data_IF_332477986281
#
_entry.id   IF_332477986281
#
_cell.length_a   1.000
_cell.length_b   1.000
_cell.length_c   1.000
_cell.angle_alpha   90.00
_cell.angle_beta   90.00
_cell.angle_gamma   90.00
#
_symmetry.space_group_name_H-M   'P 1'
#
loop_
_entity.id
_entity.type
_entity.pdbx_description
1 polymer ?
#
# COMPACT_ATOMS: atom_id res chain seq x y z
N UNK A 1 18.93 -6.98 -19.39
CA UNK A 1 18.52 -6.84 -17.81
C UNK A 1 17.72 -8.50 -17.75
N UNK A 2 18.64 -8.93 -16.72
CA UNK A 2 18.49 -10.66 -16.39
C UNK A 2 17.30 -10.64 -15.83
N UNK A 3 16.06 -11.67 -15.74
CA UNK A 3 14.90 -11.32 -14.41
C UNK A 3 14.86 -11.85 -13.59
N UNK A 4 15.59 -11.34 -12.54
CA UNK A 4 15.79 -11.77 -11.07
C UNK A 4 14.24 -12.35 -10.45
N UNK A 5 14.16 -13.83 -10.50
CA UNK A 5 13.40 -14.67 -9.60
C UNK A 5 12.52 -13.45 -9.16
N UNK A 6 11.04 -13.70 -9.92
CA UNK A 6 9.71 -12.91 -9.66
C UNK A 6 9.76 -13.37 -8.40
N UNK A 7 8.74 -12.68 -7.57
CA UNK A 7 8.45 -12.83 -5.87
C UNK A 7 7.28 -13.89 -6.32
N UNK A 8 6.43 -13.81 -7.50
CA UNK A 8 5.45 -14.08 -7.54
C UNK A 8 5.63 -15.65 -8.20
N UNK A 9 6.90 -16.57 -8.77
CA UNK A 9 7.13 -17.57 -8.51
C UNK A 9 7.42 -18.45 -7.75
N UNK A 10 7.87 -17.36 -6.57
CA UNK A 10 8.34 -18.19 -4.96
C UNK A 10 7.45 -19.37 -5.00
N UNK A 11 7.54 -20.83 -4.25
CA UNK A 11 6.91 -21.72 -3.83
C UNK A 11 5.67 -21.20 -2.37
N UNK A 12 6.58 -20.12 -1.75
CA UNK A 12 5.82 -19.97 -0.43
C UNK A 12 4.77 -18.73 -0.67
N UNK A 13 4.77 -18.21 -2.43
CA UNK A 13 3.30 -17.74 -2.64
C UNK A 13 2.07 -18.21 -2.91
N UNK A 14 1.46 -17.76 -2.03
CA UNK A 14 0.16 -18.90 -2.73
C UNK A 14 -0.69 -17.73 -3.98
N UNK A 15 -0.65 -16.95 -4.10
CA UNK A 15 -1.41 -16.42 -5.30
C UNK A 15 -0.62 -16.96 -6.89
N UNK A 16 0.53 -17.52 -6.57
CA UNK A 16 0.74 -18.96 -7.75
C UNK A 16 -0.30 -19.20 -8.42
N UNK A 17 -1.55 -20.17 -7.05
CA UNK A 17 -2.33 -21.47 -7.20
C UNK A 17 -3.28 -20.52 -7.96
N UNK A 18 -3.93 -19.18 -8.15
CA UNK A 18 -4.89 -18.85 -8.61
C UNK A 18 -5.37 -18.04 -9.97
N UNK A 19 -4.12 -18.78 -10.98
CA UNK A 19 -3.75 -18.79 -12.25
C UNK A 19 -3.08 -17.56 -12.49
N UNK A 20 -2.95 -17.50 -14.07
CA UNK A 20 -2.39 -16.60 -14.70
C UNK A 20 -3.29 -15.29 -15.04
N UNK A 21 -4.82 -15.39 -14.66
CA UNK A 21 -5.63 -14.54 -15.37
C UNK A 21 -6.06 -13.44 -14.25
N UNK A 22 -5.73 -13.34 -12.78
CA UNK A 22 -5.51 -12.46 -11.71
C UNK A 22 -5.00 -11.22 -12.02
N UNK A 23 -5.63 -10.21 -12.15
CA UNK A 23 -5.11 -9.04 -12.03
C UNK A 23 -3.51 -8.69 -10.80
N UNK A 24 -4.09 -9.33 -9.99
CA UNK A 24 -2.88 -9.44 -8.67
C UNK A 24 -1.60 -10.32 -8.89
N UNK A 25 -1.53 -11.09 -10.30
CA UNK A 25 -0.05 -12.16 -10.42
C UNK A 25 0.36 -10.90 -11.26
N UNK A 26 0.09 -10.06 -12.03
CA UNK A 26 0.79 -9.51 -12.26
C UNK A 26 0.89 -8.11 -11.94
N UNK A 27 2.87 -7.72 -12.28
CA UNK A 27 3.32 -6.68 -11.25
C UNK A 27 2.85 -5.50 -12.12
N UNK A 28 2.91 -4.32 -11.09
CA UNK A 28 2.25 -3.11 -11.84
C UNK A 28 3.49 -1.89 -12.26
N UNK A 29 3.86 -1.41 -13.23
CA UNK A 29 4.68 -0.39 -13.69
C UNK A 29 4.06 1.03 -13.12
N UNK A 30 4.62 1.43 -12.35
CA UNK A 30 4.28 3.18 -11.98
C UNK A 30 5.49 4.04 -12.52
N UNK A 31 4.99 5.32 -13.13
CA UNK A 31 6.04 6.45 -13.97
C UNK A 31 5.50 7.46 -13.02
N UNK A 32 6.45 7.99 -12.34
CA UNK A 32 5.82 9.33 -11.52
C UNK A 32 6.87 10.60 -11.90
N UNK A 33 6.31 11.63 -12.07
CA UNK A 33 7.07 12.66 -11.72
C UNK A 33 7.22 13.42 -10.61
N UNK A 34 7.63 14.81 -10.24
CA UNK A 34 7.55 15.89 -8.70
C UNK A 34 6.40 15.94 -8.67
N UNK A 35 5.93 15.75 -7.24
CA UNK A 35 4.67 15.77 -6.82
C UNK A 35 3.66 14.67 -6.76
N UNK A 36 3.76 13.13 -7.93
CA UNK A 36 3.05 12.56 -7.91
C UNK A 36 3.04 11.75 -6.83
N UNK A 37 1.94 11.28 -6.29
CA UNK A 37 1.11 11.39 -5.33
C UNK A 37 0.40 9.89 -5.21
N UNK A 38 0.28 8.51 -4.44
CA UNK A 38 -0.55 7.73 -4.03
C UNK A 38 -1.08 8.32 -2.34
N UNK A 39 -2.18 8.31 -2.86
CA UNK A 39 -3.03 8.79 -1.28
C UNK A 39 -3.09 7.65 -0.57
N UNK A 40 -3.89 7.53 0.80
CA UNK A 40 -3.78 6.80 1.84
C UNK A 40 -4.46 5.41 0.95
N UNK A 41 -3.82 4.76 1.15
CA UNK A 41 -4.02 3.35 0.35
C UNK A 41 -4.04 2.10 1.48
N UNK A 42 -5.00 0.84 1.48
CA UNK A 42 -5.27 -0.24 2.10
C UNK A 42 -5.61 -0.91 1.00
N UNK A 43 -4.62 -2.21 0.44
CA UNK A 43 -5.57 -3.07 0.06
C UNK A 43 -6.69 -4.05 0.14
N UNK A 44 -7.92 -3.82 -0.18
CA UNK A 44 -9.67 -4.46 -0.05
C UNK A 44 -9.79 -6.05 0.96
N UNK A 45 -8.47 -7.09 0.31
CA UNK A 45 -8.20 -8.04 0.79
C UNK A 45 -7.16 -8.04 1.70
N UNK A 46 -6.24 -7.59 2.21
CA UNK A 46 -5.71 -6.68 3.29
C UNK A 46 -4.26 -7.81 3.19
N UNK A 47 -3.94 -7.97 1.78
CA UNK A 47 -2.40 -8.90 0.94
C UNK A 47 -1.94 -7.70 1.23
N UNK A 48 -0.59 -8.13 1.77
CA UNK A 48 0.90 -7.81 1.76
C UNK A 48 0.98 -7.51 0.22
N UNK A 49 1.78 -6.35 0.02
CA UNK A 49 2.41 -6.17 -1.11
C UNK A 49 3.87 -5.63 -1.16
N UNK A 50 4.53 -5.39 -2.41
CA UNK A 50 5.96 -5.02 -2.50
C UNK A 50 5.88 -3.57 -3.69
N UNK A 51 6.75 -2.63 -3.17
CA UNK A 51 7.18 -1.85 -4.40
C UNK A 51 8.38 -1.82 -5.11
N UNK A 52 9.03 -1.98 -5.67
CA UNK A 52 10.83 -1.62 -5.98
C UNK A 52 10.79 -0.63 -6.77
N UNK A 53 11.72 0.02 -6.81
CA UNK A 53 12.38 1.58 -7.45
C UNK A 53 13.31 1.49 -8.42
N UNK A 54 13.32 1.40 -9.57
CA UNK A 54 14.65 0.68 -10.32
C UNK A 54 15.14 2.01 -10.44
N UNK A 55 14.53 2.83 -10.85
CA UNK A 55 15.44 4.58 -11.32
C UNK A 55 14.67 5.69 -11.07
N UNK A 56 15.38 6.93 -11.03
CA UNK A 56 15.22 8.20 -10.57
C UNK A 56 15.48 8.88 -9.28
N UNK A 57 14.54 9.62 -8.92
CA UNK A 57 14.01 10.22 -7.78
C UNK A 57 14.11 9.51 -6.15
N UNK A 58 13.63 9.73 -5.64
CA UNK A 58 13.10 9.24 -4.37
C UNK A 58 11.95 9.74 -4.04
N UNK A 59 11.54 8.56 -3.46
CA UNK A 59 10.13 8.51 -2.80
C UNK A 59 9.99 8.41 -1.40
N UNK A 60 9.00 9.62 -0.96
CA UNK A 60 8.99 9.74 0.35
C UNK A 60 7.64 8.76 0.62
N UNK A 61 7.70 7.72 1.73
CA UNK A 61 6.76 7.34 2.06
C UNK A 61 6.24 7.68 3.66
N UNK A 62 4.93 7.21 3.64
CA UNK A 62 4.23 6.84 4.99
C UNK A 62 3.34 6.00 5.38
N UNK A 63 3.50 5.44 6.59
CA UNK A 63 2.62 4.56 6.81
C UNK A 63 2.11 4.20 8.05
N UNK A 64 0.86 4.00 8.21
CA UNK A 64 0.10 3.21 9.64
C UNK A 64 -0.20 2.10 9.64
N UNK A 65 0.29 1.95 10.53
CA UNK A 65 -0.15 0.04 11.40
C UNK A 65 -1.42 -0.44 11.25
N UNK A 66 -1.80 -1.43 11.42
CA UNK A 66 -2.99 -2.12 11.13
C UNK A 66 -4.06 -1.39 12.34
N UNK A 67 -2.84 -1.72 13.96
CA UNK A 67 -3.52 -1.65 15.23
C UNK A 67 -4.08 0.06 15.09
N UNK A 68 -3.73 0.71 14.15
CA UNK A 68 -4.38 2.34 14.57
C UNK A 68 -5.46 2.76 13.16
N UNK A 69 -5.93 1.49 12.40
CA UNK A 69 -7.10 1.83 11.69
C UNK A 69 -8.28 2.20 11.86
N UNK A 70 -8.76 1.82 13.50
CA UNK A 70 -9.97 2.78 13.74
C UNK A 70 -9.53 4.39 14.24
N UNK A 71 -8.52 4.47 14.90
CA UNK A 71 -7.92 6.05 15.13
C UNK A 71 -8.09 6.71 13.75
N UNK A 72 -7.46 5.97 12.59
CA UNK A 72 -7.62 6.53 11.06
C UNK A 72 -8.68 6.66 10.81
N UNK A 73 -9.63 5.97 10.93
CA UNK A 73 -10.80 5.95 10.34
C UNK A 73 -12.08 7.22 11.09
N UNK A 74 -12.22 7.07 12.55
CA UNK A 74 -12.47 8.30 13.05
C UNK A 74 -11.78 9.47 12.89
N UNK A 75 -10.45 10.20 12.39
CA UNK A 75 -9.64 11.21 12.14
C UNK A 75 -10.08 11.84 11.02
N UNK A 76 -10.44 10.26 9.38
CA UNK A 76 -10.73 10.73 8.24
C UNK A 76 -12.24 10.91 8.54
N UNK A 77 -13.42 10.37 9.21
CA UNK A 77 -14.74 10.64 9.61
C UNK A 77 -15.02 12.67 10.10
N UNK A 78 -14.24 12.84 10.88
CA UNK A 78 -13.57 14.64 11.54
C UNK A 78 -13.21 15.11 10.15
N UNK A 79 -12.28 15.09 9.88
CA UNK A 79 -11.85 15.62 8.70
C UNK A 79 -11.65 15.69 7.16
N UNK A 80 -12.47 14.98 6.90
CA UNK A 80 -12.67 14.85 5.70
C UNK A 80 -14.27 13.94 5.21
N UNK A 81 -15.02 14.40 6.46
CA UNK A 81 -16.69 13.68 6.42
C UNK A 81 -17.52 13.49 4.44
N UNK A 82 -17.12 14.20 3.79
CA UNK A 82 -17.28 13.80 2.11
C UNK A 82 -17.06 12.54 1.73
N UNK A 83 -15.83 12.43 2.52
CA UNK A 83 -14.69 11.22 1.35
C UNK A 83 -15.17 9.99 2.27
N UNK A 84 -15.61 9.74 3.81
CA UNK A 84 -15.84 8.59 4.21
C UNK A 84 -17.32 7.88 3.73
N UNK A 85 -17.50 6.45 3.18
CA UNK A 85 -18.67 5.48 2.69
C UNK A 85 -19.00 4.96 4.25
N UNK A 86 -19.85 4.62 4.73
CA UNK A 86 -20.83 4.17 5.68
C UNK A 86 -20.77 2.28 4.80
N UNK A 87 -19.82 1.88 4.49
CA UNK A 87 -19.69 0.37 3.55
C UNK A 87 -18.96 -0.03 4.57
N UNK A 88 -18.76 -1.40 3.84
CA UNK A 88 -17.36 -1.86 4.57
C UNK A 88 -16.26 -1.75 4.25
N UNK A 89 -16.26 -1.13 3.00
CA UNK A 89 -14.64 -0.41 2.46
C UNK A 89 -15.51 0.92 2.63
N UNK A 90 -14.98 1.28 3.85
CA UNK A 90 -14.67 3.07 4.38
C UNK A 90 -14.03 4.23 3.15
N UNK A 91 -13.66 3.50 2.74
CA UNK A 91 -12.21 4.77 2.50
C UNK A 91 -12.10 3.85 1.00
N UNK A 92 -12.56 4.59 -0.21
CA UNK A 92 -11.91 3.93 -1.64
C UNK A 92 -10.63 4.57 -1.76
N UNK A 93 -9.91 3.37 -2.43
CA UNK A 93 -8.08 3.70 -3.02
C UNK A 93 -8.68 4.80 -4.08
N UNK A 94 -7.04 5.73 -3.29
CA UNK A 94 -6.63 7.23 -4.52
C UNK A 94 -7.60 8.22 -4.05
N UNK A 95 -8.72 7.88 -3.30
CA UNK A 95 -9.11 9.35 -2.90
C UNK A 95 -9.02 10.24 -1.48
N UNK A 96 -8.37 10.24 -1.15
CA UNK A 96 -8.38 10.67 0.27
C UNK A 96 -6.62 10.93 0.49
N UNK A 97 -6.41 11.77 0.83
CA UNK A 97 -5.12 12.72 1.23
C UNK A 97 -4.94 13.03 2.32
N UNK A 98 -4.84 12.72 3.67
CA UNK A 98 -4.73 13.64 4.17
C UNK A 98 -2.89 13.82 5.35
N UNK A 99 -2.35 15.39 5.57
CA UNK A 99 -1.62 15.41 5.60
C UNK A 99 -1.14 14.77 7.07
N UNK A 100 0.28 13.78 6.97
CA UNK A 100 1.03 13.09 8.19
C UNK A 100 0.47 14.17 9.49
N UNK A 101 0.83 15.15 9.64
CA UNK A 101 0.91 15.97 10.57
C UNK A 101 -0.39 16.40 11.46
N UNK A 102 -1.16 16.42 10.23
CA UNK A 102 -2.89 16.42 11.09
C UNK A 102 -3.16 15.09 11.73
N UNK A 103 -2.84 14.05 10.69
CA UNK A 103 -2.99 12.63 11.59
C UNK A 103 -2.25 12.94 12.75
N UNK A 104 -1.28 13.09 12.92
CA UNK A 104 -0.12 13.15 14.47
C UNK A 104 -0.66 13.86 15.23
N UNK A 105 -1.60 15.14 14.97
CA UNK A 105 -2.28 16.06 15.60
C UNK A 105 -3.77 15.64 16.21
N UNK A 106 -4.06 13.97 15.40
CA UNK A 106 -5.64 13.09 16.18
C UNK A 106 -5.04 11.97 16.83
N UNK A 107 -4.16 12.14 17.12
CA UNK A 107 -3.02 10.59 17.94
C UNK A 107 -2.62 9.71 17.56
N UNK A 108 -2.46 9.73 15.84
CA UNK A 108 -2.43 8.65 14.81
C UNK A 108 -0.77 8.21 15.12
N UNK A 109 -0.63 6.98 15.42
CA UNK A 109 1.07 6.50 15.14
C UNK A 109 1.25 6.11 13.41
N UNK A 110 2.38 6.88 13.20
CA UNK A 110 2.91 6.65 11.88
C UNK A 110 4.11 6.78 11.56
N UNK A 111 4.31 5.69 10.62
CA UNK A 111 5.85 6.01 10.14
C UNK A 111 6.31 6.62 9.06
N UNK A 112 7.13 7.39 8.71
CA UNK A 112 8.09 7.87 7.46
C UNK A 112 9.46 7.14 7.21
N UNK A 113 9.51 6.78 5.72
CA UNK A 113 10.69 6.16 5.14
C UNK A 113 11.39 7.21 3.73
N UNK A 114 12.29 7.19 3.65
CA UNK A 114 12.56 7.26 2.29
C UNK A 114 12.70 6.05 1.28
N UNK A 115 12.39 6.05 0.07
CA UNK A 115 13.15 4.62 -0.80
C UNK A 115 13.84 5.39 -1.56
N UNK A 116 15.05 5.32 -2.38
CA UNK A 116 16.04 5.82 -3.42
C UNK A 116 16.08 4.24 -4.36
N UNK A 117 16.42 4.79 -5.59
CA UNK A 117 16.32 3.68 -6.30
C UNK A 117 17.37 2.48 -6.24
N UNK A 118 16.68 1.26 -6.34
CA UNK A 118 17.08 0.02 -5.81
C UNK A 118 16.67 -0.87 -4.71
N UNK A 119 16.07 0.21 -3.64
CA UNK A 119 15.30 -0.24 -2.48
C UNK A 119 13.64 -0.47 -2.76
N UNK A 120 13.49 -1.62 -1.52
CA UNK A 120 12.27 -1.98 -1.77
C UNK A 120 11.43 -1.51 -0.65
N UNK A 121 9.99 -1.60 -0.58
CA UNK A 121 9.29 -0.87 0.04
C UNK A 121 8.24 -2.72 0.61
N UNK A 122 8.04 -2.50 1.63
CA UNK A 122 7.43 -3.38 2.08
C UNK A 122 6.17 -2.95 2.93
N UNK A 123 4.66 -3.37 2.07
CA UNK A 123 3.74 -3.06 3.04
C UNK A 123 2.74 -4.57 3.71
N UNK A 124 2.98 -3.80 5.44
CA UNK A 124 2.58 -5.52 5.57
C UNK A 124 0.62 -5.73 5.40
N UNK A 125 0.01 -7.06 5.71
CA UNK A 125 -1.59 -6.80 5.77
C UNK A 125 -1.93 -5.87 6.48
N UNK A 126 -2.90 -5.53 5.87
CA UNK A 126 -3.96 -4.50 6.49
C UNK A 126 -3.49 -3.01 6.71
N UNK A 127 -2.06 -2.95 6.41
CA UNK A 127 -1.29 -1.38 6.80
C UNK A 127 -2.14 -0.33 5.71
N UNK A 128 -2.23 1.00 6.16
CA UNK A 128 -1.73 1.68 4.96
C UNK A 128 -0.90 2.61 4.21
N UNK A 129 -0.50 2.87 3.48
CA UNK A 129 0.11 3.76 3.16
C UNK A 129 0.19 4.65 1.99
N UNK A 130 0.88 5.49 2.05
CA UNK A 130 0.88 7.09 1.30
C UNK A 130 1.93 7.28 0.42
N UNK A 131 2.52 7.63 -1.00
CA UNK A 131 3.76 7.75 -1.06
C UNK A 131 4.19 9.47 -2.21
N UNK A 132 4.98 10.19 -1.95
CA UNK A 132 5.26 11.38 -2.70
C UNK A 132 6.21 11.07 -3.55
N UNK A 133 6.27 11.53 -5.12
CA UNK A 133 7.41 11.29 -5.72
C UNK A 133 8.70 12.95 -5.93
N UNK A 134 9.29 12.63 -5.62
CA UNK A 134 10.55 13.79 -5.72
C UNK A 134 10.61 14.56 -6.60
N UNK A 135 10.61 13.77 -7.80
CA UNK A 135 10.90 13.75 -9.10
C UNK A 135 10.74 12.47 -9.89
N UNK A 136 11.26 12.79 -11.31
CA UNK A 136 11.18 11.41 -12.25
C UNK A 136 11.20 10.07 -11.58
N UNK A 137 10.33 9.41 -11.17
CA UNK A 137 10.51 7.86 -10.94
C UNK A 137 10.42 6.77 -12.04
N UNK A 138 10.82 5.42 -11.90
CA UNK A 138 10.06 4.26 -12.37
C UNK A 138 9.64 3.11 -11.31
N UNK A 139 9.00 2.79 -10.68
CA UNK A 139 8.47 2.05 -10.03
C UNK A 139 7.80 0.69 -10.24
N UNK A 140 7.99 -0.73 -9.54
CA UNK A 140 7.30 -1.83 -10.20
C UNK A 140 6.74 -1.86 -8.70
N UNK A 141 4.95 -2.56 -8.72
CA UNK A 141 4.35 -3.28 -7.25
C UNK A 141 3.62 -4.42 -7.73
N UNK A 142 3.95 -4.96 -6.94
CA UNK A 142 3.21 -6.67 -6.77
C UNK A 142 2.69 -6.73 -5.53
N UNK A 143 1.75 -7.89 -5.79
CA UNK A 143 1.02 -8.66 -4.93
C UNK A 143 2.01 -9.85 -4.44
N UNK A 144 1.78 -10.43 -2.74
CA UNK A 144 1.99 -11.71 -2.36
C UNK A 144 1.04 -12.30 -1.22
N UNK A 145 1.07 -13.72 -1.15
CA UNK A 145 -0.06 -13.91 0.06
C UNK A 145 1.05 -14.93 0.36
N UNK A 146 1.36 -14.84 1.75
CA UNK A 146 2.40 -15.93 2.46
C UNK A 146 0.96 -16.64 3.14
N UNK A 147 1.52 -17.89 3.47
CA UNK A 147 0.55 -18.68 4.41
C UNK A 147 -0.15 -18.33 5.54
N UNK A 148 0.41 -16.86 6.56
CA UNK A 148 -0.02 -16.88 7.15
C UNK A 148 -1.32 -15.49 6.98
N UNK A 149 -1.52 -15.33 5.65
CA UNK A 149 -2.69 -13.96 5.46
C UNK A 149 -3.57 -14.93 5.30
N UNK A 150 -3.95 -16.30 5.05
CA UNK A 150 -4.90 -17.19 4.93
C UNK A 150 -5.56 -17.51 6.68
N UNK A 151 -4.67 -17.46 7.32
CA UNK A 151 -5.35 -17.16 9.04
C UNK A 151 -5.82 -15.62 9.22
N UNK A 152 -5.58 -14.54 8.42
CA UNK A 152 -6.07 -13.32 8.66
C UNK A 152 -7.37 -13.44 7.96
N UNK A 153 -7.87 -13.88 7.00
CA UNK A 153 -9.31 -13.70 5.99
C UNK A 153 -10.57 -13.49 7.13
N UNK A 154 -10.74 -14.53 8.20
CA UNK A 154 -11.82 -14.10 9.13
C UNK A 154 -12.21 -12.78 9.16
N UNK A 155 -11.13 -12.10 9.55
CA UNK A 155 -10.99 -10.66 10.18
C UNK A 155 -11.27 -9.89 8.75
N UNK A 156 -11.24 -10.10 7.85
CA UNK A 156 -10.79 -9.67 6.25
C UNK A 156 -12.69 -9.49 5.40
N UNK A 157 -13.28 -10.59 5.61
CA UNK A 157 -14.45 -11.07 5.26
C UNK A 157 -15.68 -10.69 6.39
N UNK A 158 -15.91 -10.39 7.48
CA UNK A 158 -16.70 -9.39 7.69
C UNK A 158 -16.59 -7.98 7.65
#
# INVERSE_FOLDING_TARGET
MHPKKTVFHNKGNLLRSLGSEALINNPVLHLGMCFSTNCWHRDPHGLPWVEYLHQGSSKIWYGIPHSESDKFRKAAEKLCPSFVQNKGIWMPSDILMIPPDLLLKEGINLTKTIQRPGEYIFVFPKSYSSSICTGFTMSESAYFAVQSWVGSLPQIIQ
#
